data_IF_221806853093
#
_entry.id   IF_221806853093
#
_cell.length_a   1.000
_cell.length_b   1.000
_cell.length_c   1.000
_cell.angle_alpha   90.00
_cell.angle_beta   90.00
_cell.angle_gamma   90.00
#
_symmetry.space_group_name_H-M   'P 1'
#
loop_
_entity.id
_entity.type
_entity.pdbx_description
1 polymer ?
#
# COMPACT_ATOMS: atom_id res chain seq x y z
N UNK A 1 -25.29 -9.76 -3.35
CA UNK A 1 -24.45 -10.93 -4.21
C UNK A 1 -25.04 -12.01 -4.18
N UNK A 2 -24.76 -12.16 -5.32
CA UNK A 2 -25.39 -13.93 -5.62
C UNK A 2 -24.32 -14.78 -6.08
N UNK A 3 -24.08 -15.92 -6.58
CA UNK A 3 -23.72 -16.95 -7.15
C UNK A 3 -23.68 -18.33 -6.99
N UNK A 4 -22.87 -19.39 -7.17
CA UNK A 4 -22.69 -20.81 -7.08
C UNK A 4 -21.91 -21.21 -6.35
N UNK A 5 -21.45 -22.11 -5.83
CA UNK A 5 -20.24 -22.88 -5.21
C UNK A 5 -20.40 -24.37 -5.78
N UNK A 6 -19.09 -24.89 -6.27
CA UNK A 6 -19.16 -26.19 -7.04
C UNK A 6 -17.96 -26.58 -5.66
N UNK A 7 -18.24 -28.00 -5.33
CA UNK A 7 -17.27 -28.24 -3.99
C UNK A 7 -16.50 -29.59 -4.74
N UNK A 8 -15.41 -30.18 -3.84
CA UNK A 8 -14.70 -31.33 -4.53
C UNK A 8 -15.79 -32.75 -4.22
N UNK A 9 -16.36 -32.90 -3.56
CA UNK A 9 -17.35 -33.83 -3.39
C UNK A 9 -18.57 -33.52 -4.88
N UNK A 10 -18.73 -32.75 -5.95
CA UNK A 10 -19.12 -32.22 -6.61
C UNK A 10 -21.03 -31.87 -6.56
N UNK A 11 -21.10 -31.63 -5.28
CA UNK A 11 -22.19 -31.02 -4.68
C UNK A 11 -22.23 -29.26 -5.07
N UNK A 12 -23.15 -28.94 -5.39
CA UNK A 12 -23.51 -27.40 -6.18
C UNK A 12 -24.34 -27.10 -5.05
N UNK A 13 -24.34 -25.86 -4.44
CA UNK A 13 -24.88 -24.34 -3.63
C UNK A 13 -25.13 -23.18 -4.18
N UNK A 14 -26.80 -23.07 -4.60
CA UNK A 14 -26.66 -21.32 -5.03
C UNK A 14 -26.95 -20.66 -3.66
N UNK A 15 -26.36 -19.70 -4.17
CA UNK A 15 -27.05 -18.43 -2.96
C UNK A 15 -27.21 -16.88 -4.10
N UNK A 16 -28.27 -16.02 -3.41
CA UNK A 16 -28.61 -14.88 -4.02
C UNK A 16 -29.37 -14.21 -2.84
N UNK A 17 -28.70 -13.07 -2.31
CA UNK A 17 -28.90 -11.98 -1.10
C UNK A 17 -29.01 -10.53 -1.66
N UNK A 18 -29.35 -9.98 -0.89
CA UNK A 18 -29.79 -8.16 -1.35
C UNK A 18 -29.69 -7.55 -0.04
N UNK A 19 -28.31 -6.57 0.56
CA UNK A 19 -28.05 -5.72 1.02
C UNK A 19 -28.67 -4.38 1.15
N UNK A 20 -29.03 -3.67 1.89
CA UNK A 20 -29.35 -1.77 1.51
C UNK A 20 -28.60 -1.65 3.08
N UNK A 21 -28.47 -0.17 2.91
CA UNK A 21 -27.51 0.69 3.54
C UNK A 21 -26.43 -0.42 4.24
N UNK A 22 -25.63 -1.16 3.47
CA UNK A 22 -24.86 -2.33 4.22
C UNK A 22 -25.38 -2.77 5.30
N UNK A 23 -26.61 -3.42 5.54
CA UNK A 23 -27.65 -4.46 5.92
C UNK A 23 -27.80 -5.70 5.16
N UNK A 24 -27.94 -6.19 5.34
CA UNK A 24 -29.01 -7.79 4.84
C UNK A 24 -30.38 -7.20 4.83
N UNK A 25 -30.63 -7.58 3.87
CA UNK A 25 -32.31 -6.89 3.22
C UNK A 25 -33.41 -8.00 3.26
N UNK A 26 -32.93 -8.96 1.60
CA UNK A 26 -33.53 -9.68 1.06
C UNK A 26 -32.53 -10.90 0.67
N UNK A 27 -33.34 -12.40 0.94
CA UNK A 27 -32.24 -13.67 0.77
C UNK A 27 -33.10 -14.88 -0.04
N UNK A 28 -32.73 -14.87 -0.64
CA UNK A 28 -33.20 -16.40 -1.67
C UNK A 28 -33.38 -17.57 -0.51
N UNK A 29 -34.21 -18.51 -0.31
CA UNK A 29 -33.99 -19.63 0.55
C UNK A 29 -34.14 -20.79 -1.14
N UNK A 30 -32.92 -21.38 -1.27
CA UNK A 30 -33.14 -22.39 -1.95
C UNK A 30 -32.97 -24.10 -2.36
N UNK A 31 -33.52 -24.13 -1.33
CA UNK A 31 -34.45 -25.44 -1.22
C UNK A 31 -36.01 -25.32 -1.73
N UNK A 32 -36.61 -24.25 -1.30
CA UNK A 32 -38.31 -23.43 -1.66
C UNK A 32 -37.93 -23.09 -2.46
N UNK A 33 -36.94 -22.61 -3.13
CA UNK A 33 -37.01 -21.25 -4.62
C UNK A 33 -37.54 -20.33 -3.85
N UNK A 34 -37.79 -19.66 -3.23
CA UNK A 34 -38.74 -18.47 -2.78
C UNK A 34 -37.65 -17.11 -1.68
N UNK A 35 -38.35 -15.90 -2.09
CA UNK A 35 -37.38 -15.32 -1.46
C UNK A 35 -38.07 -14.67 0.58
N UNK A 36 -36.95 -14.18 1.14
CA UNK A 36 -37.61 -14.56 2.91
C UNK A 36 -37.40 -13.04 3.00
N UNK A 37 -37.57 -11.85 3.80
CA UNK A 37 -37.13 -10.45 4.05
C UNK A 37 -36.61 -10.97 5.43
N UNK A 38 -35.44 -10.33 5.33
CA UNK A 38 -34.41 -9.90 6.81
C UNK A 38 -34.83 -8.53 7.53
N UNK A 39 -35.45 -7.65 7.10
CA UNK A 39 -36.70 -6.30 7.85
C UNK A 39 -37.64 -6.15 7.08
N UNK A 40 -38.62 -5.45 7.78
CA UNK A 40 -39.90 -5.16 7.99
C UNK A 40 -40.01 -4.69 6.42
N UNK A 41 -39.42 -3.55 6.08
CA UNK A 41 -38.82 -2.65 4.65
C UNK A 41 -39.20 -3.81 3.99
N UNK A 42 -38.50 -5.25 3.76
CA UNK A 42 -38.15 -6.12 2.62
C UNK A 42 -39.52 -6.79 2.30
N UNK A 43 -40.70 -6.86 3.50
CA UNK A 43 -41.55 -7.76 2.66
C UNK A 43 -42.48 -7.50 1.65
N UNK A 44 -42.51 -5.84 1.26
CA UNK A 44 -43.33 -5.85 -0.14
C UNK A 44 -42.46 -5.75 -1.20
N UNK A 45 -41.55 -6.37 -1.26
CA UNK A 45 -40.62 -6.57 -2.38
C UNK A 45 -40.60 -8.33 -2.70
N UNK A 46 -40.64 -8.43 -1.20
CA UNK A 46 -40.49 -10.12 -1.40
C UNK A 46 -41.87 -10.43 -1.69
N UNK A 47 -43.01 -10.23 -0.91
CA UNK A 47 -44.17 -10.73 -1.42
C UNK A 47 -44.48 -10.07 -3.39
N UNK A 48 -44.24 -9.25 -3.63
CA UNK A 48 -43.94 -8.99 -4.88
C UNK A 48 -43.39 -10.05 -5.47
N UNK A 49 -42.17 -10.44 -5.65
CA UNK A 49 -41.03 -11.23 -6.03
C UNK A 49 -41.80 -12.87 -6.37
N UNK A 50 -42.32 -13.33 -5.02
CA UNK A 50 -43.00 -14.50 -4.88
C UNK A 50 -44.34 -14.85 -5.48
N UNK A 51 -45.02 -13.39 -5.73
CA UNK A 51 -46.12 -13.68 -6.34
C UNK A 51 -46.41 -14.45 -7.48
N UNK A 52 -47.77 -15.46 -7.60
CA UNK A 52 -47.41 -16.44 -9.12
C UNK A 52 -47.12 -15.98 -10.51
N UNK A 53 -47.59 -14.56 -10.28
CA UNK A 53 -46.95 -13.54 -11.73
C UNK A 53 -45.92 -13.69 -11.93
N UNK A 54 -45.12 -13.59 -10.84
CA UNK A 54 -43.78 -12.82 -10.66
C UNK A 54 -43.03 -14.19 -10.69
N UNK A 55 -43.25 -15.36 -9.79
CA UNK A 55 -42.01 -16.31 -9.34
C UNK A 55 -40.50 -15.80 -9.90
N UNK A 56 -40.28 -15.01 -8.84
CA UNK A 56 -38.73 -14.76 -9.10
C UNK A 56 -37.80 -15.57 -8.77
N UNK A 57 -38.02 -16.40 -7.39
CA UNK A 57 -37.08 -17.48 -7.55
C UNK A 57 -37.16 -18.78 -7.93
N UNK A 58 -38.22 -18.96 -8.48
CA UNK A 58 -38.11 -20.62 -9.28
C UNK A 58 -37.24 -19.65 -10.96
N UNK A 59 -37.65 -18.77 -11.35
CA UNK A 59 -36.90 -18.50 -12.64
C UNK A 59 -35.02 -18.11 -11.99
N UNK A 60 -35.11 -17.96 -10.92
CA UNK A 60 -32.98 -18.16 -10.40
C UNK A 60 -32.82 -19.54 -10.09
N UNK A 61 -33.88 -20.53 -10.22
CA UNK A 61 -33.54 -21.32 -9.90
C UNK A 61 -32.51 -22.43 -11.20
N UNK A 62 -32.79 -22.05 -12.74
CA UNK A 62 -32.31 -22.55 -13.31
C UNK A 62 -30.75 -21.75 -13.66
N UNK A 63 -30.92 -20.47 -13.27
CA UNK A 63 -29.70 -19.95 -13.76
C UNK A 63 -28.74 -20.65 -12.10
N UNK A 64 -29.09 -20.62 -11.49
CA UNK A 64 -28.06 -20.98 -10.04
C UNK A 64 -27.95 -22.37 -10.19
N UNK A 65 -28.17 -22.81 -10.36
CA UNK A 65 -28.71 -24.67 -10.37
C UNK A 65 -27.11 -24.85 -12.03
N UNK A 66 -27.93 -24.62 -12.94
CA UNK A 66 -27.31 -24.85 -14.33
C UNK A 66 -25.96 -23.92 -14.68
N UNK A 67 -27.38 -22.61 -15.37
CA UNK A 67 -26.08 -21.48 -15.85
C UNK A 67 -24.68 -20.87 -15.15
N UNK A 68 -25.22 -21.06 -13.91
CA UNK A 68 -23.78 -20.57 -13.14
C UNK A 68 -22.70 -21.65 -12.67
N UNK A 69 -22.99 -22.89 -12.68
CA UNK A 69 -22.12 -24.36 -12.49
C UNK A 69 -21.51 -24.50 -13.86
N UNK A 70 -22.22 -24.43 -14.99
CA UNK A 70 -21.55 -24.68 -16.09
C UNK A 70 -20.74 -23.73 -16.94
N UNK A 71 -20.92 -22.19 -16.43
CA UNK A 71 -20.09 -21.36 -16.58
C UNK A 71 -18.74 -21.16 -15.63
N UNK A 72 -18.84 -22.08 -14.13
CA UNK A 72 -18.04 -21.73 -13.26
C UNK A 72 -17.00 -23.16 -13.15
N UNK A 73 -17.49 -24.20 -14.17
CA UNK A 73 -16.56 -24.86 -14.84
C UNK A 73 -15.79 -24.43 -15.94
N UNK A 74 -15.98 -23.93 -16.78
CA UNK A 74 -15.61 -23.46 -18.14
C UNK A 74 -14.90 -22.25 -17.78
N UNK A 75 -14.63 -21.45 -16.70
CA UNK A 75 -13.61 -20.29 -15.88
C UNK A 75 -12.75 -21.63 -15.08
N UNK A 76 -13.00 -22.67 -14.40
CA UNK A 76 -12.38 -23.16 -13.70
C UNK A 76 -11.14 -23.62 -15.30
N UNK A 77 -11.86 -24.21 -15.88
CA UNK A 77 -11.09 -24.95 -17.26
C UNK A 77 -9.67 -23.87 -17.69
N UNK A 78 -10.48 -22.33 -18.12
CA UNK A 78 -9.63 -21.38 -18.97
C UNK A 78 -9.01 -20.57 -17.91
N UNK A 79 -9.18 -20.77 -16.53
CA UNK A 79 -8.43 -20.10 -15.25
C UNK A 79 -7.26 -21.03 -14.57
N UNK A 80 -7.63 -22.26 -15.14
CA UNK A 80 -6.70 -23.51 -13.95
C UNK A 80 -5.29 -22.96 -14.14
N UNK A 81 -4.35 -22.63 -14.60
CA UNK A 81 -3.34 -22.07 -14.41
C UNK A 81 -2.70 -21.08 -13.60
N UNK A 82 -3.71 -19.94 -13.25
CA UNK A 82 -3.71 -18.81 -12.29
C UNK A 82 -4.77 -19.06 -11.39
N UNK A 83 -5.79 -19.88 -10.94
CA UNK A 83 -6.32 -20.60 -10.02
C UNK A 83 -5.04 -21.49 -8.85
N UNK A 84 -4.65 -22.09 -9.68
CA UNK A 84 -3.38 -23.40 -8.83
C UNK A 84 -2.53 -22.74 -8.80
N UNK A 85 -2.31 -21.31 -9.52
CA UNK A 85 -0.56 -20.88 -9.27
C UNK A 85 -0.06 -20.61 -7.74
N UNK A 86 1.11 -20.82 -7.46
CA UNK A 86 1.77 -20.80 -6.23
C UNK A 86 2.44 -20.20 -6.22
N UNK A 87 2.97 -18.66 -5.40
CA UNK A 87 3.84 -18.03 -4.81
C UNK A 87 4.21 -18.20 -3.73
N UNK A 88 5.45 -18.02 -3.53
CA UNK A 88 5.89 -17.55 -2.46
C UNK A 88 6.06 -16.64 -1.43
N UNK A 89 5.62 -16.60 -0.25
CA UNK A 89 5.40 -15.04 0.73
C UNK A 89 7.30 -14.66 0.57
N UNK A 90 7.55 -13.35 0.66
CA UNK A 90 8.35 -13.03 1.28
C UNK A 90 8.33 -12.38 2.70
N UNK A 91 9.16 -12.18 3.22
CA UNK A 91 8.68 -12.21 4.97
C UNK A 91 9.89 -11.16 5.49
N UNK A 92 9.37 -10.31 5.94
CA UNK A 92 10.31 -9.63 6.23
C UNK A 92 10.13 -9.07 8.49
N UNK A 93 10.86 -9.19 8.82
CA UNK A 93 10.50 -8.78 10.59
C UNK A 93 11.43 -7.65 10.67
N UNK A 94 10.72 -6.49 11.47
CA UNK A 94 11.06 -5.47 11.74
C UNK A 94 10.45 -4.98 13.27
N UNK A 95 10.96 -4.12 14.06
CA UNK A 95 11.24 -3.98 15.05
C UNK A 95 10.91 -2.23 15.42
N UNK A 96 9.76 -2.08 16.22
CA UNK A 96 9.74 -0.22 16.55
C UNK A 96 9.53 -0.61 18.12
N UNK A 97 10.44 0.36 18.58
CA UNK A 97 10.14 0.98 20.15
C UNK A 97 8.80 1.35 20.49
N UNK A 98 8.70 0.54 21.54
CA UNK A 98 7.12 1.24 22.08
C UNK A 98 6.96 1.38 23.50
N UNK A 99 7.54 2.82 23.99
CA UNK A 99 7.17 2.92 25.21
C UNK A 99 8.86 1.91 25.54
N UNK A 100 8.65 1.19 27.18
CA UNK A 100 9.61 0.25 27.72
C UNK A 100 9.17 -1.48 26.83
N UNK A 101 8.56 -1.40 26.17
CA UNK A 101 8.29 -2.67 24.95
C UNK A 101 8.74 -2.16 23.76
N UNK A 102 8.69 -3.10 23.23
CA UNK A 102 9.51 -3.24 21.72
C UNK A 102 7.90 -3.94 20.48
N UNK A 103 7.32 -3.61 19.75
CA UNK A 103 6.43 -3.99 18.99
C UNK A 103 7.02 -4.50 17.82
N UNK A 104 7.38 -6.08 17.63
CA UNK A 104 7.35 -7.01 15.97
C UNK A 104 6.65 -6.44 15.01
N UNK A 105 7.06 -6.97 13.60
CA UNK A 105 6.05 -6.72 12.70
C UNK A 105 6.75 -7.72 12.29
N UNK A 106 6.04 -8.60 11.45
CA UNK A 106 6.40 -9.46 10.63
C UNK A 106 5.13 -9.39 9.07
N UNK A 107 5.66 -8.76 8.45
CA UNK A 107 5.23 -8.79 7.04
C UNK A 107 6.02 -9.52 5.55
N UNK A 108 4.13 -9.70 5.47
CA UNK A 108 4.49 -10.88 4.35
C UNK A 108 3.56 -10.44 3.60
N UNK A 109 4.70 -11.08 2.13
CA UNK A 109 4.44 -10.09 1.02
C UNK A 109 4.37 -11.01 -0.49
N UNK A 110 3.50 -11.08 -1.15
CA UNK A 110 3.60 -11.34 -2.48
C UNK A 110 3.56 -13.09 -2.78
N UNK A 111 2.24 -13.23 -1.70
CA UNK A 111 1.90 -14.99 -1.84
C UNK A 111 0.59 -15.32 -2.23
N UNK A 112 0.50 -16.02 -3.24
CA UNK A 112 -0.83 -16.70 -3.75
C UNK A 112 -1.15 -18.25 -3.18
N UNK A 113 -2.03 -18.69 -3.02
CA UNK A 113 -3.56 -18.25 -3.01
C UNK A 113 -3.34 -17.28 -1.82
N UNK A 114 -4.76 -17.25 -1.58
CA UNK A 114 -4.81 -15.89 -0.49
C UNK A 114 -4.78 -16.28 1.06
N UNK A 115 -5.11 -17.71 1.11
CA UNK A 115 -5.49 -18.37 2.41
C UNK A 115 -3.41 -18.75 3.01
N UNK A 116 -3.47 -17.97 4.09
CA UNK A 116 -2.05 -18.05 5.21
C UNK A 116 -2.09 -18.10 6.45
N UNK A 117 -1.84 -18.82 7.08
CA UNK A 117 -1.54 -18.50 8.75
C UNK A 117 0.09 -18.07 8.59
N UNK A 118 -0.38 -16.84 9.94
CA UNK A 118 1.15 -16.39 10.07
C UNK A 118 1.08 -16.37 11.87
N UNK A 119 1.56 -16.95 12.64
CA UNK A 119 1.88 -16.94 14.02
C UNK A 119 3.07 -16.05 14.07
N UNK A 120 3.29 -15.78 15.73
CA UNK A 120 4.16 -15.18 16.23
C UNK A 120 4.65 -16.45 16.96
N UNK A 121 6.14 -16.49 17.39
CA UNK A 121 6.43 -17.46 18.93
C UNK A 121 7.48 -16.87 19.25
N UNK A 122 7.16 -17.44 20.69
CA UNK A 122 8.41 -16.82 21.76
C UNK A 122 8.65 -18.51 22.15
N UNK A 123 10.22 -18.64 22.07
CA UNK A 123 11.08 -19.25 22.26
C UNK A 123 10.28 -21.15 21.83
N UNK A 124 10.09 -20.91 20.83
CA UNK A 124 9.01 -21.99 20.00
C UNK A 124 7.17 -22.18 20.78
N UNK A 125 7.32 -21.03 21.64
CA UNK A 125 5.79 -21.11 21.44
C UNK A 125 4.42 -20.50 21.08
N UNK A 126 3.54 -20.25 20.38
CA UNK A 126 2.91 -19.06 20.22
C UNK A 126 2.32 -18.03 21.11
N UNK A 127 2.45 -16.94 20.57
CA UNK A 127 1.63 -15.89 21.26
C UNK A 127 0.78 -15.13 20.53
N UNK A 128 -0.11 -14.30 21.39
CA UNK A 128 -1.46 -14.37 20.63
C UNK A 128 -0.90 -12.41 19.66
N UNK A 129 -0.93 -12.36 18.69
CA UNK A 129 -0.92 -11.10 17.61
C UNK A 129 -2.54 -10.03 18.64
N UNK A 130 -1.43 -8.85 18.13
CA UNK A 130 -2.49 -7.85 18.76
C UNK A 130 -3.00 -7.43 17.92
N UNK A 131 -3.13 -7.42 16.82
CA UNK A 131 -4.05 -6.91 15.73
C UNK A 131 -4.62 -7.78 14.67
N UNK A 132 -6.05 -7.34 14.50
CA UNK A 132 -6.86 -8.27 13.38
C UNK A 132 -5.66 -8.55 12.10
N UNK A 133 -5.27 -9.48 11.80
CA UNK A 133 -4.20 -10.15 10.71
C UNK A 133 -5.27 -9.78 9.43
N UNK A 134 -5.07 -8.44 8.95
CA UNK A 134 -6.28 -8.65 7.26
C UNK A 134 -5.15 -8.87 6.35
N UNK A 135 -6.05 -9.96 5.67
CA UNK A 135 -5.07 -10.04 3.80
C UNK A 135 -5.61 -9.42 2.81
N UNK A 136 -4.50 -8.57 2.57
CA UNK A 136 -4.72 -7.30 1.54
C UNK A 136 -4.65 -8.06 0.12
N UNK A 137 -5.03 -6.99 -0.51
CA UNK A 137 -4.66 -7.83 -2.23
C UNK A 137 -3.62 -7.06 -2.75
N UNK A 138 -3.14 -6.91 -3.61
CA UNK A 138 -1.81 -6.58 -4.19
C UNK A 138 -2.01 -6.31 -6.13
N UNK A 139 -1.53 -5.25 -6.81
CA UNK A 139 -2.57 -4.61 -8.05
C UNK A 139 -1.94 -6.11 -9.14
N UNK A 140 -0.85 -6.87 -8.27
CA UNK A 140 -0.07 -8.20 -9.30
C UNK A 140 -0.83 -9.92 -9.27
N UNK A 141 -2.30 -9.47 -8.19
CA UNK A 141 -2.77 -10.61 -8.37
C UNK A 141 -2.46 -11.26 -6.83
N UNK A 142 -1.25 -11.28 -5.98
CA UNK A 142 -0.87 -11.59 -4.84
C UNK A 142 -1.40 -10.63 -3.44
N UNK A 143 -0.85 -11.18 -2.52
CA UNK A 143 -1.76 -10.91 -1.02
C UNK A 143 -0.52 -10.16 -0.36
N UNK A 144 -0.85 -9.40 0.38
CA UNK A 144 -0.27 -8.94 1.81
C UNK A 144 -0.48 -9.02 2.90
N UNK A 145 0.24 -9.61 4.21
CA UNK A 145 -0.20 -9.45 5.59
C UNK A 145 0.32 -8.72 6.70
N UNK A 146 0.26 -8.43 7.54
CA UNK A 146 1.15 -7.73 8.50
C UNK A 146 0.47 -8.71 9.73
N UNK A 147 1.49 -9.30 10.72
CA UNK A 147 1.16 -9.90 12.12
C UNK A 147 2.26 -8.96 12.93
N UNK A 148 1.07 -8.08 13.66
CA UNK A 148 1.98 -7.67 14.80
C UNK A 148 2.27 -8.42 16.26
N UNK A 149 3.17 -7.76 17.10
CA UNK A 149 3.04 -8.50 18.82
C UNK A 149 3.55 -7.35 19.38
N UNK A 150 3.58 -6.92 20.63
CA UNK A 150 4.15 -6.12 21.50
C UNK A 150 5.04 -7.14 22.74
N UNK A 151 6.04 -6.88 22.79
CA UNK A 151 6.90 -7.68 23.67
C UNK A 151 7.64 -6.59 24.09
N UNK A 152 8.24 -7.23 25.91
CA UNK A 152 9.03 -7.26 26.16
C UNK A 152 10.50 -8.01 26.04
N UNK A 153 11.54 -7.53 25.70
CA UNK A 153 12.42 -7.93 25.59
C UNK A 153 13.34 -8.42 26.51
N UNK A 154 13.34 -10.36 26.78
CA UNK A 154 13.60 -10.77 27.83
C UNK A 154 15.38 -11.37 27.40
N UNK A 155 16.19 -11.57 28.61
CA UNK A 155 17.66 -11.62 27.83
C UNK A 155 17.70 -13.06 28.03
N UNK A 156 17.77 -14.03 26.99
CA UNK A 156 18.12 -15.27 26.21
C UNK A 156 16.51 -15.63 25.46
N UNK A 157 15.72 -15.00 25.49
CA UNK A 157 14.44 -14.91 24.68
C UNK A 157 14.61 -14.66 23.53
N UNK A 158 14.00 -15.75 22.48
CA UNK A 158 13.92 -15.87 21.34
C UNK A 158 12.43 -15.65 20.45
N UNK A 159 12.37 -14.28 19.71
CA UNK A 159 10.97 -14.38 18.75
C UNK A 159 11.18 -14.61 17.20
N UNK A 160 9.90 -15.48 16.80
CA UNK A 160 10.07 -15.49 15.26
C UNK A 160 8.64 -15.81 15.17
N UNK A 161 8.82 -15.47 13.46
CA UNK A 161 7.46 -15.26 12.33
C UNK A 161 7.35 -16.94 12.12
N UNK A 162 6.32 -17.11 11.80
CA UNK A 162 5.66 -18.57 11.18
C UNK A 162 4.65 -18.51 10.56
N UNK A 163 5.13 -19.01 9.52
CA UNK A 163 4.38 -18.74 8.15
C UNK A 163 3.93 -19.80 7.16
N UNK A 164 2.96 -20.14 7.67
CA UNK A 164 2.27 -21.72 6.88
C UNK A 164 1.30 -21.15 5.47
N UNK A 165 1.94 -21.79 4.67
CA UNK A 165 1.30 -21.72 3.33
C UNK A 165 1.23 -22.29 2.19
N UNK A 166 0.17 -22.49 1.67
CA UNK A 166 0.09 -23.89 0.34
C UNK A 166 1.26 -23.55 -0.95
N UNK A 167 2.06 -22.49 -0.66
CA UNK A 167 3.43 -22.67 -1.45
C UNK A 167 4.56 -23.12 -1.05
N UNK A 168 4.79 -23.74 0.30
CA UNK A 168 5.70 -23.93 1.02
C UNK A 168 5.48 -25.46 1.35
N UNK A 169 6.51 -26.42 1.33
CA UNK A 169 6.60 -27.64 1.72
C UNK A 169 6.90 -27.40 3.38
N UNK A 170 7.36 -26.76 3.76
CA UNK A 170 7.40 -26.60 5.46
C UNK A 170 7.24 -24.79 5.61
N UNK A 171 6.74 -24.67 6.82
CA UNK A 171 6.85 -23.17 7.13
C UNK A 171 7.87 -22.68 6.82
N UNK A 172 7.57 -21.24 6.77
CA UNK A 172 9.00 -20.52 6.93
C UNK A 172 9.00 -19.43 8.10
N UNK A 173 10.14 -20.14 8.76
CA UNK A 173 10.19 -19.47 10.48
C UNK A 173 11.60 -18.30 10.21
N UNK A 174 10.71 -16.86 10.58
CA UNK A 174 11.91 -15.87 10.39
C UNK A 174 12.41 -15.44 11.61
N UNK A 175 13.69 -15.79 12.18
CA UNK A 175 13.93 -15.32 13.57
C UNK A 175 13.58 -13.35 13.53
N UNK A 176 13.53 -13.02 14.62
CA UNK A 176 13.32 -11.35 14.53
C UNK A 176 15.15 -11.22 15.28
N UNK A 177 16.30 -10.57 14.73
CA UNK A 177 17.26 -10.19 14.83
C UNK A 177 17.34 -8.41 15.34
N UNK A 178 17.74 -8.22 16.83
CA UNK A 178 17.76 -7.00 17.15
C UNK A 178 18.69 -6.24 16.60
N UNK A 179 19.30 -6.56 15.86
CA UNK A 179 20.71 -5.83 15.17
C UNK A 179 20.03 -5.12 13.79
N UNK A 180 18.83 -6.01 12.99
CA UNK A 180 18.46 -5.13 11.97
C UNK A 180 17.33 -3.84 11.78
N UNK A 181 17.20 -4.09 13.31
CA UNK A 181 16.33 -2.74 13.74
C UNK A 181 17.21 -1.55 13.43
N UNK A 182 18.66 -1.80 14.22
CA UNK A 182 19.82 -0.74 14.43
C UNK A 182 20.16 -0.10 12.88
N UNK A 183 20.52 -1.25 11.88
CA UNK A 183 21.27 -0.85 10.71
C UNK A 183 20.08 0.32 10.16
N UNK A 184 19.08 0.23 10.15
CA UNK A 184 17.87 0.89 9.98
C UNK A 184 17.81 2.00 10.15
N UNK A 185 18.10 2.44 11.36
CA UNK A 185 18.65 3.94 12.07
C UNK A 185 19.46 4.31 11.57
N UNK A 186 20.55 3.78 11.34
CA UNK A 186 21.86 4.29 11.51
C UNK A 186 21.95 5.15 10.00
N UNK A 187 21.79 4.12 8.62
CA UNK A 187 21.27 4.26 7.70
C UNK A 187 20.28 5.67 7.11
N UNK A 188 19.36 5.91 7.92
CA UNK A 188 18.86 7.38 8.24
C UNK A 188 19.66 8.32 8.65
N UNK A 189 19.88 8.22 9.45
CA UNK A 189 20.91 9.51 9.98
C UNK A 189 21.95 9.84 8.95
N UNK A 190 22.84 8.95 8.55
CA UNK A 190 23.58 9.15 7.62
C UNK A 190 23.01 9.53 6.70
N UNK A 191 22.02 9.19 5.64
CA UNK A 191 21.00 9.98 4.76
C UNK A 191 21.06 11.44 4.86
N UNK A 192 20.56 11.63 6.10
CA UNK A 192 20.25 12.78 6.62
C UNK A 192 21.31 13.99 7.01
N UNK A 193 22.43 13.43 7.17
CA UNK A 193 24.18 13.70 7.07
C UNK A 193 24.20 14.36 6.15
N UNK A 194 24.39 13.16 5.33
CA UNK A 194 24.76 13.97 4.11
C UNK A 194 23.64 15.06 2.90
N UNK A 195 22.63 15.08 3.41
CA UNK A 195 21.80 15.90 2.63
C UNK A 195 22.06 17.31 3.19
N UNK A 196 21.90 17.20 4.48
CA UNK A 196 22.33 18.75 5.09
C UNK A 196 23.72 19.08 4.75
N UNK A 197 24.68 17.95 4.57
CA UNK A 197 26.36 18.41 4.14
C UNK A 197 26.24 18.93 2.38
N UNK A 198 25.30 18.79 1.99
CA UNK A 198 25.31 18.79 0.34
C UNK A 198 24.29 20.30 0.09
N UNK A 199 23.61 20.53 1.13
CA UNK A 199 22.85 21.90 1.19
C UNK A 199 23.59 23.11 1.68
N UNK A 200 24.55 22.50 2.82
CA UNK A 200 25.37 24.00 3.17
C UNK A 200 26.56 24.41 2.24
N UNK A 201 27.36 22.76 1.57
CA UNK A 201 28.25 23.14 0.31
C UNK A 201 27.53 23.95 -0.77
N UNK A 202 26.31 23.85 -0.98
CA UNK A 202 25.67 24.14 -2.29
C UNK A 202 25.80 26.05 -1.54
N UNK A 203 25.12 26.35 -0.41
CA UNK A 203 24.88 27.57 0.38
C UNK A 203 26.20 28.17 0.21
N UNK A 204 26.94 28.22 0.70
CA UNK A 204 28.23 28.34 0.71
C UNK A 204 29.24 29.01 -0.87
N UNK A 205 29.02 27.92 -1.64
CA UNK A 205 29.13 28.07 -3.15
C UNK A 205 28.29 29.24 -4.21
N UNK A 206 27.35 28.90 -3.75
CA UNK A 206 25.87 29.98 -3.93
C UNK A 206 26.14 31.31 -3.69
N UNK A 207 26.66 31.61 -2.43
CA UNK A 207 27.24 32.53 -1.40
C UNK A 207 28.64 33.29 -2.02
N UNK A 208 29.43 32.43 -2.55
CA UNK A 208 30.32 32.77 -3.12
C UNK A 208 30.51 33.57 -4.40
N UNK A 209 29.40 33.07 -5.03
CA UNK A 209 28.91 33.30 -6.48
C UNK A 209 28.40 34.45 -6.15
N UNK A 210 27.46 34.37 -5.29
CA UNK A 210 26.86 35.44 -5.39
C UNK A 210 27.78 36.80 -5.01
N UNK A 211 28.48 36.68 -4.44
CA UNK A 211 29.43 38.39 -3.57
C UNK A 211 30.45 38.27 -4.31
N UNK A 212 30.91 37.49 -5.70
CA UNK A 212 31.67 37.62 -6.69
C UNK A 212 31.17 38.55 -7.82
N UNK A 213 29.97 37.83 -7.99
CA UNK A 213 28.76 38.48 -9.06
C UNK A 213 28.44 40.01 -8.57
N UNK A 214 28.10 40.07 -7.40
CA UNK A 214 28.05 41.60 -6.86
C UNK A 214 29.50 42.32 -6.81
N UNK A 215 30.13 41.90 -6.59
CA UNK A 215 31.62 42.71 -6.49
C UNK A 215 31.78 42.79 -7.85
N UNK A 216 31.47 42.28 -9.21
CA UNK A 216 31.83 42.65 -10.41
C UNK A 216 30.54 43.75 -10.93
N UNK A 217 29.92 44.02 -10.62
CA UNK A 217 28.52 44.46 -11.20
C UNK A 217 29.10 46.21 -10.14
N UNK A 218 29.65 46.12 -9.29
CA UNK A 218 30.32 47.35 -8.29
C UNK A 218 31.55 48.08 -8.96
N UNK A 219 32.63 47.46 -9.38
CA UNK A 219 33.18 47.45 -10.20
C UNK A 219 33.25 48.21 -11.56
N UNK A 220 31.45 47.96 -12.13
CA UNK A 220 31.29 48.75 -13.71
C UNK A 220 31.11 49.59 -14.18
N UNK A 221 30.74 50.88 -12.19
CA UNK A 221 30.25 51.91 -12.56
C UNK A 221 31.28 52.83 -11.96
N UNK A 222 31.88 53.43 -13.42
CA UNK A 222 33.35 54.59 -12.90
C UNK A 222 32.65 55.66 -13.74
N UNK A 223 31.77 56.50 -14.35
CA UNK A 223 31.44 57.76 -15.24
C UNK A 223 33.23 57.90 -15.82
N UNK A 224 33.12 58.40 -17.62
CA UNK A 224 34.34 58.75 -17.65
C UNK A 224 34.50 60.08 -17.54
N UNK A 225 35.75 60.05 -16.95
CA UNK A 225 36.41 61.37 -16.63
C UNK A 225 36.91 62.45 -17.47
N UNK A 226 36.54 63.34 -17.27
CA UNK A 226 36.80 65.10 -18.20
C UNK A 226 38.47 64.77 -18.63
N UNK A 227 38.62 64.97 -19.84
CA UNK A 227 40.35 65.40 -20.00
C UNK A 227 40.42 66.84 -20.43
N UNK A 228 41.80 67.86 -20.00
CA UNK A 228 41.60 69.01 -20.11
C UNK A 228 42.09 69.34 -21.29
N UNK A 229 42.18 69.96 -22.23
CA UNK A 229 43.17 70.24 -23.52
C UNK A 229 43.82 71.44 -23.03
N UNK A 230 45.48 71.37 -24.07
CA UNK A 230 46.43 71.57 -23.55
C UNK A 230 46.38 73.53 -23.62
N UNK A 231 47.00 74.37 -22.89
CA UNK A 231 47.75 75.57 -23.32
C UNK A 231 48.59 76.27 -24.33
N UNK A 232 48.57 77.28 -25.32
CA UNK A 232 49.89 77.67 -25.52
C UNK A 232 49.48 79.32 -25.96
N UNK A 233 49.00 80.21 -25.32
CA UNK A 233 49.79 81.65 -25.42
C UNK A 233 49.61 82.94 -27.16
N UNK A 234 48.75 83.80 -26.71
CA UNK A 234 49.23 85.12 -26.97
C UNK A 234 49.18 85.86 -28.44
N UNK A 235 48.09 86.46 -28.97
CA UNK A 235 47.88 87.72 -29.11
C UNK A 235 49.10 88.28 -29.95
N UNK A 236 48.76 90.13 -30.80
CA UNK A 236 47.02 90.80 -30.92
C UNK A 236 47.17 90.78 -32.99
N UNK A 237 46.14 91.80 -32.95
CA UNK A 237 45.72 92.89 -33.47
C UNK A 237 44.23 93.24 -34.36
N UNK A 238 43.58 94.61 -34.24
CA UNK A 238 42.70 94.62 -34.64
C UNK A 238 42.24 95.17 -35.72
N UNK A 239 40.38 95.19 -35.98
CA UNK A 239 40.49 96.50 -36.02
C UNK A 239 39.28 96.36 -37.27
N UNK A 240 37.92 97.18 -36.51
CA UNK A 240 36.82 97.91 -37.43
C UNK A 240 36.25 97.25 -38.51
N UNK A 241 34.56 97.81 -37.79
CA UNK A 241 33.43 98.57 -38.49
C UNK A 241 33.18 98.00 -39.83
N UNK A 242 31.56 97.47 -40.14
CA UNK A 242 31.09 97.70 -40.82
C UNK A 242 29.31 97.04 -40.52
#
# INVERSE_FOLDING_TARGET
MYGCELRDDGSTRGYRQFGYDGKDFISLDTERWVYYPLTDQAQVSVQRWNSPEARVGERKKNYLENICIDGLRKYLEYGKEELERRVRPEVKVCSRPSGSAMKLHCQVYGFHPRDVDVNWKKNGMDIPSDEAKQVLPNSDGTYQLRASVEVTPEDGASYSCHVDHSSLDEPLLVMWDPKDSKEAGSNLAIIIGVVIGVIVVALLVGGVVGVVFWRKKRSGNKPPGYAPAASNDVSPASSIVA
#
